data_IF_121674215867
#
_entry.id   IF_121674215867
#
_cell.length_a   1.000
_cell.length_b   1.000
_cell.length_c   1.000
_cell.angle_alpha   90.00
_cell.angle_beta   90.00
_cell.angle_gamma   90.00
#
_symmetry.space_group_name_H-M   'P 1'
#
loop_
_entity.id
_entity.type
_entity.pdbx_description
1 polymer ?
#
# COMPACT_ATOMS: atom_id res chain seq x y z
N UNK A 1 -10.74 35.23 -21.85
CA UNK A 1 -9.62 34.72 -23.22
C UNK A 1 -10.94 35.47 -24.13
N UNK A 2 -9.77 35.85 -25.28
CA UNK A 2 -10.14 36.30 -26.47
C UNK A 2 -10.23 35.46 -27.90
N UNK A 3 -10.96 35.68 -28.92
CA UNK A 3 -11.34 35.15 -30.24
C UNK A 3 -9.89 34.06 -30.42
N UNK A 4 -8.95 34.65 -30.40
CA UNK A 4 -7.48 34.44 -30.79
C UNK A 4 -7.09 33.37 -30.07
N UNK A 5 -7.45 33.09 -28.59
CA UNK A 5 -6.95 32.35 -27.99
C UNK A 5 -7.45 30.80 -28.39
N UNK A 6 -8.88 31.19 -28.18
CA UNK A 6 -10.09 29.82 -28.62
C UNK A 6 -9.55 29.42 -29.87
N UNK A 7 -9.03 30.26 -30.79
CA UNK A 7 -8.93 29.95 -32.14
C UNK A 7 -7.47 29.15 -31.71
N UNK A 8 -6.73 29.57 -31.36
CA UNK A 8 -5.15 28.48 -30.62
C UNK A 8 -5.23 27.18 -30.39
N UNK A 9 -6.09 27.42 -29.31
CA UNK A 9 -6.85 26.11 -28.50
C UNK A 9 -7.30 25.10 -29.36
N UNK A 10 -8.43 25.61 -30.59
CA UNK A 10 -8.86 24.47 -31.69
C UNK A 10 -8.22 24.32 -32.49
N UNK A 11 -7.18 25.18 -33.00
CA UNK A 11 -6.20 24.45 -34.00
C UNK A 11 -5.17 23.39 -33.02
N UNK A 12 -4.34 23.70 -32.30
CA UNK A 12 -3.96 22.67 -31.12
C UNK A 12 -4.64 21.28 -30.92
N UNK A 13 -5.65 21.60 -30.92
CA UNK A 13 -6.40 20.34 -31.00
C UNK A 13 -6.71 19.30 -31.86
N UNK A 14 -6.95 20.08 -33.11
CA UNK A 14 -6.80 19.56 -34.08
C UNK A 14 -5.79 18.83 -35.02
N UNK A 15 -4.68 19.79 -34.37
CA UNK A 15 -3.53 19.05 -34.68
C UNK A 15 -2.89 18.26 -33.74
N UNK A 16 -3.85 17.71 -33.13
CA UNK A 16 -3.75 16.34 -31.94
C UNK A 16 -3.93 14.97 -32.45
N UNK A 17 -4.72 15.90 -33.34
CA UNK A 17 -6.16 14.57 -34.23
C UNK A 17 -5.47 13.92 -35.66
N UNK A 18 -4.49 12.62 -35.67
CA UNK A 18 -4.26 12.30 -37.12
C UNK A 18 -5.34 12.67 -38.34
N UNK A 19 -6.33 12.67 -38.09
CA UNK A 19 -7.11 12.94 -39.29
C UNK A 19 -8.17 14.06 -39.78
N UNK A 20 -7.82 15.32 -38.78
CA UNK A 20 -8.74 16.18 -38.90
C UNK A 20 -7.75 17.48 -39.76
N UNK A 21 -8.11 18.08 -40.70
CA UNK A 21 -7.60 19.15 -41.77
C UNK A 21 -7.24 20.24 -40.79
N UNK A 22 -6.52 20.63 -40.69
CA UNK A 22 -5.95 21.95 -39.82
C UNK A 22 -6.58 23.11 -40.85
N UNK A 23 -6.54 23.20 -42.14
CA UNK A 23 -7.30 24.15 -43.40
C UNK A 23 -8.52 24.41 -42.79
N UNK A 24 -9.29 23.41 -42.78
CA UNK A 24 -10.50 23.46 -42.62
C UNK A 24 -11.29 23.92 -41.31
N UNK A 25 -10.00 23.74 -39.98
CA UNK A 25 -10.07 24.23 -38.85
C UNK A 25 -9.85 25.68 -38.69
N UNK A 26 -9.04 26.35 -39.27
CA UNK A 26 -8.66 27.78 -39.81
C UNK A 26 -9.46 28.59 -40.51
N UNK A 27 -10.45 27.96 -41.03
CA UNK A 27 -11.52 28.57 -41.71
C UNK A 27 -12.77 28.81 -40.94
N UNK A 28 -12.70 27.98 -39.76
CA UNK A 28 -14.18 28.20 -39.04
C UNK A 28 -14.02 29.48 -38.61
N UNK A 29 -15.98 30.15 -38.92
CA UNK A 29 -16.09 31.07 -38.12
C UNK A 29 -16.33 31.21 -36.74
N UNK A 30 -15.85 31.75 -35.74
CA UNK A 30 -16.31 31.21 -34.21
C UNK A 30 -17.43 32.77 -34.27
N UNK A 31 -18.86 31.93 -34.36
CA UNK A 31 -20.15 32.92 -34.47
C UNK A 31 -20.39 33.52 -32.51
N UNK A 32 -20.23 32.96 -31.77
CA UNK A 32 -20.52 32.86 -30.26
C UNK A 32 -19.77 32.22 -29.30
N UNK A 33 -18.92 33.26 -28.31
CA UNK A 33 -17.91 33.02 -27.23
C UNK A 33 -19.31 33.21 -26.22
N UNK A 34 -19.39 31.75 -25.45
CA UNK A 34 -20.46 31.93 -24.07
C UNK A 34 -19.13 31.84 -22.99
N UNK A 35 -19.35 32.33 -22.16
CA UNK A 35 -18.50 32.26 -21.23
C UNK A 35 -19.11 31.42 -19.42
N UNK A 36 -18.84 30.34 -19.34
CA UNK A 36 -19.38 29.27 -18.36
C UNK A 36 -18.76 29.49 -17.21
N UNK A 37 -19.22 29.79 -15.88
CA UNK A 37 -18.95 29.32 -14.73
C UNK A 37 -19.05 27.96 -14.40
N UNK A 38 -18.15 27.04 -14.06
CA UNK A 38 -17.56 25.92 -12.97
C UNK A 38 -17.26 26.06 -11.82
N UNK A 39 -17.95 25.84 -10.80
CA UNK A 39 -17.34 25.63 -9.81
C UNK A 39 -17.15 24.36 -8.61
N UNK A 40 -16.33 24.26 -8.56
CA UNK A 40 -15.38 22.63 -7.78
C UNK A 40 -15.31 23.24 -6.46
N UNK A 41 -15.80 21.92 -5.73
CA UNK A 41 -15.92 21.93 -4.58
C UNK A 41 -14.53 20.39 -4.67
N UNK A 42 -13.53 20.99 -3.01
CA UNK A 42 -12.42 19.74 -2.84
C UNK A 42 -12.35 19.34 -1.07
N UNK A 43 -12.81 18.61 -1.00
CA UNK A 43 -12.78 18.06 0.31
C UNK A 43 -11.53 17.31 0.35
N UNK A 44 -10.05 17.19 1.38
CA UNK A 44 -9.72 16.47 1.49
C UNK A 44 -8.93 16.52 2.94
N UNK A 45 -9.53 15.28 3.47
CA UNK A 45 -9.23 14.26 5.30
C UNK A 45 -7.92 13.71 5.38
N UNK A 46 -7.34 14.48 6.08
CA UNK A 46 -6.20 13.32 6.81
C UNK A 46 -6.34 12.75 7.98
N UNK A 47 -6.05 11.60 8.03
CA UNK A 47 -6.38 10.17 8.85
C UNK A 47 -5.50 9.92 9.06
N UNK A 48 -5.38 9.29 10.63
CA UNK A 48 -5.01 8.31 11.30
C UNK A 48 -5.51 7.13 11.61
N UNK A 49 -5.01 6.16 11.46
CA UNK A 49 -6.08 4.64 11.44
C UNK A 49 -4.76 3.55 12.66
N UNK A 50 -5.22 3.00 13.68
CA UNK A 50 -4.57 2.31 13.97
C UNK A 50 -4.93 0.70 14.13
N UNK A 51 -4.10 -0.37 13.97
CA UNK A 51 -4.77 -1.78 13.90
C UNK A 51 -3.67 -2.15 14.73
N UNK A 52 -3.77 -3.60 15.60
CA UNK A 52 -2.57 -4.50 16.45
C UNK A 52 -3.28 -5.62 15.41
N UNK A 53 -1.75 -6.01 15.32
CA UNK A 53 -1.58 -7.58 14.66
C UNK A 53 -0.81 -8.88 15.48
N UNK A 54 -0.95 -9.77 15.84
CA UNK A 54 0.26 -10.75 16.14
C UNK A 54 1.58 -11.07 15.54
N UNK A 55 2.58 -10.63 15.85
CA UNK A 55 3.31 -11.43 14.85
C UNK A 55 4.85 -12.07 15.67
N UNK A 56 5.51 -12.46 14.98
CA UNK A 56 6.59 -13.53 15.30
C UNK A 56 8.46 -13.15 14.52
N UNK A 57 8.93 -13.03 15.28
CA UNK A 57 10.89 -13.59 14.72
C UNK A 57 11.48 -13.90 15.34
N UNK A 58 12.33 -14.78 14.80
CA UNK A 58 13.44 -15.61 15.62
C UNK A 58 13.75 -15.38 16.56
N UNK A 59 13.97 -15.53 17.65
CA UNK A 59 14.48 -15.21 18.94
C UNK A 59 16.00 -15.35 19.13
N UNK A 60 16.56 -14.36 19.16
CA UNK A 60 17.98 -14.28 18.93
C UNK A 60 18.55 -13.45 19.99
N UNK A 61 18.09 -12.73 20.88
CA UNK A 61 18.20 -12.06 21.78
C UNK A 61 17.70 -12.39 23.38
N UNK A 62 18.74 -12.20 24.31
CA UNK A 62 18.24 -12.60 25.57
C UNK A 62 17.27 -12.04 26.15
N UNK A 63 17.33 -10.47 25.93
CA UNK A 63 16.51 -9.49 26.79
C UNK A 63 14.92 -9.94 26.13
N UNK A 64 13.88 -10.11 26.73
CA UNK A 64 12.54 -9.91 26.06
C UNK A 64 11.79 -8.52 27.04
N UNK A 65 11.08 -7.81 26.37
CA UNK A 65 9.97 -6.73 26.63
C UNK A 65 8.49 -7.42 26.81
N UNK A 66 8.52 -8.08 27.74
CA UNK A 66 6.86 -9.29 27.90
C UNK A 66 6.25 -8.48 29.16
N UNK A 67 5.15 -9.25 29.42
CA UNK A 67 4.38 -8.72 30.58
C UNK A 67 5.08 -8.39 32.03
N UNK A 68 5.52 -9.06 31.73
CA UNK A 68 6.40 -9.36 33.44
C UNK A 68 7.07 -7.54 33.47
N UNK A 69 7.37 -6.72 32.67
CA UNK A 69 8.14 -5.38 32.42
C UNK A 69 6.67 -4.24 33.08
N UNK A 70 5.37 -4.64 32.99
CA UNK A 70 4.39 -3.82 32.76
C UNK A 70 2.91 -4.40 31.91
N UNK A 71 2.27 -4.20 32.06
CA UNK A 71 0.75 -3.79 31.33
C UNK A 71 1.23 -3.13 29.65
N UNK A 72 1.30 -4.04 29.01
CA UNK A 72 0.64 -3.40 27.76
C UNK A 72 -0.11 -2.48 27.20
N UNK A 73 0.41 -0.89 26.63
CA UNK A 73 -0.72 0.31 26.98
C UNK A 73 -1.37 0.35 25.58
N UNK A 74 -2.92 0.96 25.88
CA UNK A 74 -3.93 0.77 24.66
C UNK A 74 -2.88 1.72 23.27
N UNK A 75 -3.73 1.24 21.80
CA UNK A 75 -2.66 1.86 20.94
C UNK A 75 -2.67 2.83 20.82
N UNK A 76 -3.73 3.45 21.04
CA UNK A 76 -3.87 5.04 21.06
C UNK A 76 -3.86 6.10 22.19
N UNK A 77 -2.29 5.36 23.58
CA UNK A 77 -1.60 5.47 24.62
C UNK A 77 -0.16 5.59 24.00
N UNK A 78 -0.40 4.89 23.05
CA UNK A 78 1.16 4.80 22.34
C UNK A 78 1.94 6.32 21.43
N UNK A 79 2.68 7.00 21.87
CA UNK A 79 2.99 8.18 21.52
C UNK A 79 4.04 8.14 20.50
N UNK A 80 3.42 8.50 19.07
CA UNK A 80 4.39 8.25 18.12
C UNK A 80 4.43 9.60 17.35
N UNK A 81 5.50 10.17 16.73
CA UNK A 81 5.87 10.87 15.77
C UNK A 81 5.14 11.09 14.48
N UNK A 82 4.02 11.50 13.74
CA UNK A 82 2.73 11.42 12.73
C UNK A 82 4.19 11.82 11.08
N UNK A 83 3.66 11.64 10.29
CA UNK A 83 4.23 12.50 8.97
C UNK A 83 3.97 13.87 8.73
N UNK A 84 4.26 14.48 7.85
CA UNK A 84 3.71 15.56 7.95
C UNK A 84 2.11 15.81 7.29
N UNK A 85 1.61 16.84 7.12
CA UNK A 85 -0.14 16.70 7.26
C UNK A 85 0.03 16.35 5.61
N UNK A 86 -0.69 15.88 5.49
CA UNK A 86 -1.57 15.24 3.93
C UNK A 86 -0.41 14.72 3.51
N UNK A 87 0.58 13.86 3.88
CA UNK A 87 1.76 12.89 3.65
C UNK A 87 1.17 11.57 3.97
N UNK A 88 0.54 10.49 3.07
CA UNK A 88 0.44 9.14 3.28
C UNK A 88 1.71 8.41 3.47
N UNK A 89 1.45 7.49 4.79
CA UNK A 89 2.69 7.04 5.17
C UNK A 89 1.94 5.30 6.57
N UNK A 90 3.06 4.62 6.62
CA UNK A 90 1.96 3.59 7.01
C UNK A 90 3.56 2.87 7.43
N UNK A 91 3.22 2.77 9.54
CA UNK A 91 4.51 2.27 10.07
C UNK A 91 4.27 1.38 11.30
N UNK A 92 5.20 0.44 11.47
CA UNK A 92 4.89 -0.58 11.88
C UNK A 92 5.99 -0.46 13.48
N UNK A 93 5.07 -0.67 14.54
CA UNK A 93 6.01 -0.89 15.87
C UNK A 93 5.95 -2.08 16.58
N UNK A 94 6.59 -2.12 17.72
CA UNK A 94 6.33 -3.37 18.31
C UNK A 94 5.82 -2.57 19.90
N UNK A 95 4.60 -3.44 20.33
CA UNK A 95 3.66 -2.67 21.40
C UNK A 95 4.82 -3.07 22.95
N UNK A 96 5.10 -1.61 23.35
CA UNK A 96 6.09 -2.01 24.58
C UNK A 96 5.10 -3.34 25.62
N UNK A 97 5.72 -4.22 26.18
CA UNK A 97 5.54 -5.18 27.40
C UNK A 97 4.77 -6.61 26.76
N UNK A 98 4.65 -6.60 25.27
CA UNK A 98 3.83 -7.45 24.46
C UNK A 98 4.30 -8.93 24.06
N UNK A 99 5.43 -8.94 24.29
CA UNK A 99 6.63 -10.11 24.11
C UNK A 99 6.58 -11.17 24.46
N UNK A 100 6.28 -12.37 24.18
CA UNK A 100 6.67 -13.83 24.41
C UNK A 100 7.14 -14.51 23.58
N UNK A 101 8.04 -15.40 24.28
CA UNK A 101 8.83 -16.41 23.85
C UNK A 101 8.11 -17.69 23.77
N UNK A 102 7.97 -18.14 22.42
CA UNK A 102 7.59 -19.67 22.19
C UNK A 102 8.57 -20.23 21.47
N UNK A 103 8.11 -21.58 21.48
CA UNK A 103 9.30 -22.52 20.67
C UNK A 103 8.53 -22.43 19.30
N UNK A 104 9.60 -22.50 18.24
CA UNK A 104 9.24 -22.43 17.12
C UNK A 104 7.86 -23.30 16.31
N UNK A 105 6.94 -23.10 16.14
CA UNK A 105 5.48 -23.26 16.17
C UNK A 105 5.70 -24.52 14.41
N UNK A 106 6.71 -24.10 13.71
CA UNK A 106 6.85 -24.79 12.64
C UNK A 106 8.25 -26.18 13.03
N UNK A 107 9.06 -25.85 13.90
CA UNK A 107 9.98 -27.31 14.11
C UNK A 107 9.30 -27.65 15.76
N UNK A 108 8.95 -27.08 16.29
CA UNK A 108 8.93 -27.71 17.72
C UNK A 108 10.00 -27.95 18.06
N UNK A 109 10.94 -26.52 18.40
CA UNK A 109 12.09 -26.44 19.14
C UNK A 109 13.52 -27.11 18.78
N UNK A 110 13.03 -27.82 17.15
CA UNK A 110 14.35 -28.59 16.92
C UNK A 110 15.35 -28.00 16.46
N UNK A 111 14.70 -26.37 15.48
CA UNK A 111 15.50 -25.69 14.81
C UNK A 111 16.09 -26.00 13.28
N UNK A 112 15.35 -27.67 13.55
CA UNK A 112 15.98 -28.15 11.36
C UNK A 112 14.69 -29.03 11.49
N UNK A 113 14.68 -29.27 10.31
CA UNK A 113 14.04 -30.51 9.82
C UNK A 113 14.70 -31.51 8.90
N UNK A 114 14.05 -33.24 9.33
CA UNK A 114 14.77 -33.89 8.11
C UNK A 114 14.88 -33.71 6.59
N UNK A 115 15.38 -33.81 6.12
CA UNK A 115 15.80 -33.88 4.73
C UNK A 115 14.81 -34.22 4.15
N UNK A 116 14.08 -33.86 3.14
CA UNK A 116 13.04 -34.86 2.41
C UNK A 116 13.48 -35.66 1.54
N UNK A 117 14.93 -35.40 0.86
CA UNK A 117 15.47 -36.16 -0.21
C UNK A 117 16.08 -37.25 0.51
N UNK A 118 16.26 -37.76 1.76
CA UNK A 118 17.62 -38.69 2.40
C UNK A 118 17.02 -38.49 3.55
N UNK A 119 15.70 -38.57 4.06
CA UNK A 119 14.95 -38.83 5.07
C UNK A 119 15.72 -38.82 6.89
N UNK A 120 16.78 -37.84 6.47
CA UNK A 120 17.72 -37.63 7.80
C UNK A 120 19.02 -38.62 7.62
N UNK A 121 19.15 -39.30 6.52
CA UNK A 121 20.52 -40.06 6.30
C UNK A 121 21.85 -39.37 5.86
N UNK A 122 21.67 -38.23 5.69
CA UNK A 122 22.58 -37.38 4.66
C UNK A 122 23.30 -38.06 3.52
N UNK A 123 22.62 -39.08 2.83
CA UNK A 123 23.25 -40.34 2.20
C UNK A 123 21.98 -40.50 1.26
N UNK A 124 21.57 -40.72 -0.32
CA UNK A 124 20.99 -41.20 -1.45
C UNK A 124 21.49 -42.54 -1.76
N UNK A 125 20.50 -43.18 -2.07
CA UNK A 125 20.84 -44.38 -3.23
C UNK A 125 21.60 -43.63 -4.55
N UNK A 126 22.86 -43.95 -4.68
CA UNK A 126 22.89 -43.80 -6.14
C UNK A 126 22.35 -44.29 -7.44
N UNK A 127 21.93 -43.06 -8.15
CA UNK A 127 21.12 -43.66 -9.12
C UNK A 127 21.72 -44.87 -10.22
N UNK A 128 22.50 -44.47 -10.22
CA UNK A 128 23.70 -45.33 -11.97
C UNK A 128 23.73 -46.95 -10.75
N UNK A 129 23.66 -46.93 -10.13
CA UNK A 129 23.99 -48.33 -9.16
C UNK A 129 23.10 -48.67 -8.27
N UNK A 130 21.58 -48.18 -7.70
CA UNK A 130 20.30 -48.31 -7.36
C UNK A 130 21.38 -49.14 -5.79
N UNK A 131 21.74 -48.49 -5.45
CA UNK A 131 22.90 -49.01 -4.03
C UNK A 131 22.81 -50.19 -4.55
N UNK A 132 23.55 -51.11 -5.04
CA UNK A 132 24.07 -52.20 -5.22
C UNK A 132 25.75 -52.10 -4.79
N UNK A 133 26.11 -52.45 -3.67
CA UNK A 133 27.27 -52.53 -3.11
C UNK A 133 28.12 -53.92 -3.87
N UNK A 134 29.07 -53.23 -4.90
CA UNK A 134 29.94 -54.50 -5.49
C UNK A 134 30.42 -55.34 -4.35
N UNK A 135 30.03 -56.56 -4.29
CA UNK A 135 31.08 -57.35 -3.55
C UNK A 135 32.10 -57.53 -4.51
N UNK A 136 33.80 -57.52 -4.17
CA UNK A 136 34.97 -56.93 -5.17
C UNK A 136 35.01 -58.40 -6.34
N UNK A 137 34.24 -58.80 -7.29
CA UNK A 137 34.17 -60.18 -8.16
C UNK A 137 34.31 -58.98 -9.99
N UNK A 138 33.89 -57.91 -10.07
CA UNK A 138 34.31 -57.41 -11.07
C UNK A 138 34.94 -55.87 -11.70
N UNK A 139 35.68 -55.37 -11.88
CA UNK A 139 36.26 -54.42 -12.20
C UNK A 139 36.08 -53.34 -12.86
N UNK A 140 34.68 -52.72 -12.55
CA UNK A 140 34.35 -51.34 -12.86
C UNK A 140 33.71 -51.18 -11.40
N UNK A 141 34.42 -50.33 -10.62
CA UNK A 141 33.50 -49.04 -9.29
C UNK A 141 32.87 -48.23 -9.99
N UNK A 142 31.84 -48.01 -9.64
CA UNK A 142 30.58 -47.28 -9.63
C UNK A 142 31.29 -45.53 -9.84
N UNK A 143 32.15 -45.05 -10.82
CA UNK A 143 32.07 -44.24 -10.61
C UNK A 143 31.90 -42.65 -9.86
N UNK A 144 30.48 -42.83 -9.84
CA UNK A 144 29.58 -42.02 -9.55
C UNK A 144 29.22 -42.10 -8.35
N UNK A 145 29.66 -43.27 -7.36
CA UNK A 145 29.71 -43.69 -5.78
C UNK A 145 31.27 -43.96 -5.41
N UNK A 146 32.16 -44.17 -6.04
CA UNK A 146 33.03 -44.85 -5.94
C UNK A 146 32.90 -46.34 -5.10
N UNK A 147 32.02 -47.33 -5.37
CA UNK A 147 31.15 -48.30 -5.39
C UNK A 147 31.00 -48.35 -3.51
N UNK A 148 30.39 -47.18 -3.15
CA UNK A 148 29.75 -47.19 -1.97
C UNK A 148 28.79 -47.74 -1.79
N UNK A 149 27.89 -47.66 -3.13
CA UNK A 149 26.26 -47.45 -3.52
C UNK A 149 25.43 -46.36 -2.83
N UNK A 150 26.37 -45.36 -2.31
CA UNK A 150 25.05 -44.20 -1.86
C UNK A 150 26.06 -43.06 -2.15
N UNK A 151 25.53 -41.89 -2.04
CA UNK A 151 25.99 -40.35 -2.62
C UNK A 151 25.43 -39.64 -1.43
N UNK A 152 26.01 -38.63 -1.29
CA UNK A 152 25.91 -37.30 -0.43
C UNK A 152 24.41 -36.93 -0.97
N UNK A 153 23.59 -36.64 -0.08
CA UNK A 153 22.28 -35.95 -0.88
C UNK A 153 22.65 -34.40 -1.23
N UNK A 154 22.43 -34.25 -2.70
CA UNK A 154 22.18 -33.04 -3.06
C UNK A 154 21.28 -31.81 -2.01
N UNK A 155 20.17 -32.17 -2.01
CA UNK A 155 19.51 -31.50 -1.34
C UNK A 155 19.94 -30.91 0.62
N UNK A 156 20.65 -31.88 0.98
CA UNK A 156 21.16 -31.01 2.24
C UNK A 156 22.45 -30.88 2.29
N UNK A 157 23.42 -31.37 1.32
CA UNK A 157 24.49 -31.19 0.92
C UNK A 157 25.37 -32.16 2.18
N UNK A 158 24.58 -33.28 1.97
CA UNK A 158 25.18 -34.58 3.29
C UNK A 158 24.69 -34.27 4.56
N UNK A 159 24.33 -33.39 4.98
CA UNK A 159 23.87 -32.69 6.71
C UNK A 159 22.61 -34.06 7.24
N UNK A 160 22.48 -34.21 6.38
CA UNK A 160 21.05 -35.18 6.65
C UNK A 160 19.57 -34.15 7.13
N UNK A 161 19.87 -32.89 7.61
CA UNK A 161 18.54 -32.01 7.65
C UNK A 161 18.81 -30.49 7.29
N UNK A 162 17.59 -29.87 7.62
CA UNK A 162 17.85 -28.72 6.81
C UNK A 162 17.45 -27.49 7.82
N UNK A 163 18.00 -26.74 7.68
CA UNK A 163 17.75 -25.36 9.02
C UNK A 163 16.22 -24.91 8.99
N UNK A 164 15.92 -24.78 9.60
CA UNK A 164 14.30 -24.48 9.81
C UNK A 164 14.20 -22.96 9.61
N UNK A 165 13.16 -22.07 8.30
CA UNK A 165 13.39 -21.19 8.00
C UNK A 165 12.43 -20.01 8.84
N UNK A 166 11.58 -20.65 9.80
CA UNK A 166 10.51 -19.77 10.40
C UNK A 166 11.54 -19.23 11.66
N UNK A 167 12.12 -20.13 12.16
CA UNK A 167 12.93 -19.72 13.37
C UNK A 167 15.27 -19.38 13.27
N UNK A 168 15.25 -19.47 12.14
CA UNK A 168 16.71 -19.49 11.45
C UNK A 168 17.37 -20.72 12.51
N UNK A 169 17.08 -21.65 13.11
CA UNK A 169 17.42 -22.03 13.54
C UNK A 169 18.36 -21.87 15.12
N UNK A 170 17.11 -21.10 15.77
CA UNK A 170 17.19 -20.78 17.00
C UNK A 170 15.82 -21.50 18.10
N UNK A 171 15.28 -22.30 17.40
CA UNK A 171 14.67 -22.84 17.98
C UNK A 171 13.11 -22.18 18.84
N UNK A 172 13.50 -20.97 19.17
CA UNK A 172 12.35 -20.24 19.67
C UNK A 172 12.14 -19.22 18.36
N UNK A 173 10.56 -18.92 18.86
CA UNK A 173 10.12 -17.31 18.84
C UNK A 173 9.86 -16.34 19.48
N UNK A 174 9.96 -15.22 18.90
CA UNK A 174 9.48 -14.19 19.47
C UNK A 174 8.50 -13.34 19.20
N UNK A 175 7.06 -14.26 20.52
CA UNK A 175 5.65 -13.51 19.63
C UNK A 175 5.23 -11.89 19.98
N UNK A 176 4.94 -11.38 19.38
CA UNK A 176 4.57 -10.13 20.21
C UNK A 176 3.57 -9.10 19.36
N UNK A 177 2.66 -8.12 19.49
CA UNK A 177 2.34 -7.48 19.16
C UNK A 177 2.51 -5.95 18.53
N UNK A 178 2.16 -5.80 17.26
CA UNK A 178 2.61 -5.41 16.27
C UNK A 178 1.84 -4.28 15.97
N UNK A 179 2.03 -2.84 16.03
CA UNK A 179 0.98 -1.93 15.97
C UNK A 179 1.48 -1.14 14.46
N UNK A 180 0.51 -1.33 13.97
CA UNK A 180 0.62 -1.05 12.21
C UNK A 180 -0.42 0.54 11.84
N UNK A 181 0.29 1.62 12.22
CA UNK A 181 -0.05 2.95 12.07
C UNK A 181 -0.39 3.25 10.46
N UNK A 182 -1.23 3.78 10.26
CA UNK A 182 -1.35 4.57 8.93
C UNK A 182 -2.13 5.45 8.84
N UNK A 183 -1.76 6.37 8.13
CA UNK A 183 -1.90 8.01 7.29
C UNK A 183 -2.24 7.77 5.71
N UNK A 184 -3.70 8.51 5.61
CA UNK A 184 -4.06 8.51 4.26
C UNK A 184 -5.05 9.72 4.52
N UNK A 185 -5.01 10.06 2.72
CA UNK A 185 -5.69 11.36 2.48
C UNK A 185 -6.88 10.63 1.50
N UNK A 186 -8.21 11.16 2.28
CA UNK A 186 -9.43 10.73 1.77
C UNK A 186 -9.92 12.05 1.26
N UNK A 187 -10.24 11.97 -0.21
CA UNK A 187 -10.83 12.64 -1.26
C UNK A 187 -12.28 12.73 -1.66
N UNK A 188 -12.59 14.22 -1.07
CA UNK A 188 -14.58 14.08 -2.14
C UNK A 188 -14.07 15.25 -2.72
N UNK A 189 -14.61 15.04 -4.36
CA UNK A 189 -14.28 16.27 -5.24
C UNK A 189 -15.74 16.53 -6.26
N UNK A 190 -16.32 17.17 -5.54
CA UNK A 190 -17.83 17.52 -6.11
C UNK A 190 -17.25 18.49 -7.38
N UNK A 191 -17.87 18.87 -8.36
CA UNK A 191 -18.50 19.51 -9.36
C UNK A 191 -19.72 20.37 -9.93
N UNK A 192 -20.06 21.59 -10.11
CA UNK A 192 -21.58 21.99 -10.40
C UNK A 192 -21.65 22.06 -11.47
N UNK A 193 -22.95 21.17 -12.08
CA UNK A 193 -23.33 20.61 -13.44
C UNK A 193 -23.95 21.69 -13.50
N UNK A 194 -23.55 23.06 -14.40
CA UNK A 194 -23.91 23.61 -15.68
C UNK A 194 -24.38 22.67 -16.62
N UNK A 195 -25.29 22.61 -17.97
CA UNK A 195 -25.26 22.58 -18.87
C UNK A 195 -23.85 22.35 -20.27
N UNK A 196 -22.95 21.23 -19.78
CA UNK A 196 -21.56 21.54 -20.27
C UNK A 196 -21.78 20.02 -20.91
N UNK A 197 -21.75 19.88 -22.61
CA UNK A 197 -21.49 18.85 -23.25
C UNK A 197 -20.09 18.50 -22.97
N UNK A 198 -19.26 19.00 -21.95
CA UNK A 198 -18.16 18.78 -21.70
C UNK A 198 -17.82 17.75 -20.92
N UNK A 199 -16.74 16.37 -21.33
CA UNK A 199 -16.11 15.48 -20.55
C UNK A 199 -15.68 15.81 -19.17
N UNK A 200 -15.71 14.87 -18.02
CA UNK A 200 -15.55 15.04 -17.03
C UNK A 200 -13.87 15.25 -16.64
N UNK A 201 -13.15 14.52 -17.46
CA UNK A 201 -12.00 14.51 -16.91
C UNK A 201 -11.38 15.62 -17.87
N UNK A 202 -11.65 16.17 -18.73
CA UNK A 202 -11.14 16.92 -19.08
C UNK A 202 -11.39 18.51 -18.06
N UNK A 203 -12.51 19.06 -17.68
CA UNK A 203 -13.17 19.65 -16.26
C UNK A 203 -11.71 19.42 -15.22
N UNK A 204 -11.26 17.77 -15.12
CA UNK A 204 -9.90 17.83 -13.99
C UNK A 204 -8.61 18.25 -13.82
N UNK A 205 -8.51 18.17 -15.06
CA UNK A 205 -7.20 19.20 -15.79
C UNK A 205 -7.48 20.67 -16.13
N UNK A 206 -8.11 20.86 -15.57
CA UNK A 206 -8.79 22.66 -15.91
C UNK A 206 -8.01 23.42 -14.49
N UNK A 207 -7.43 24.44 -14.78
CA UNK A 207 -6.93 25.19 -13.79
C UNK A 207 -7.55 26.54 -13.43
N UNK A 208 -8.18 26.50 -12.07
CA UNK A 208 -9.23 27.64 -11.66
C UNK A 208 -8.68 28.58 -11.03
N UNK A 209 -9.08 29.46 -10.36
CA UNK A 209 -8.79 30.74 -9.44
C UNK A 209 -9.57 29.66 -8.19
N UNK A 210 -8.88 29.54 -6.91
CA UNK A 210 -9.29 29.30 -5.67
C UNK A 210 -10.43 30.78 -5.18
N UNK A 211 -11.47 30.43 -4.97
CA UNK A 211 -12.42 31.55 -4.21
C UNK A 211 -12.60 31.43 -3.01
N UNK A 212 -12.55 30.24 -2.16
CA UNK A 212 -11.56 29.48 -0.75
C UNK A 212 -11.09 28.87 -0.81
N UNK A 213 -10.35 28.67 0.54
CA UNK A 213 -9.58 28.14 1.27
C UNK A 213 -9.70 27.55 2.82
N UNK A 214 -10.64 26.80 3.63
CA UNK A 214 -10.40 26.51 5.02
C UNK A 214 -10.28 25.05 5.08
N UNK A 215 -8.93 24.97 6.14
CA UNK A 215 -8.05 24.14 6.98
C UNK A 215 -7.77 24.05 8.67
N UNK A 216 -8.50 23.09 8.48
CA UNK A 216 -9.01 23.18 10.23
C UNK A 216 -8.95 21.43 10.74
N UNK A 217 -9.22 21.25 11.89
CA UNK A 217 -9.17 19.74 12.26
C UNK A 217 -10.80 19.48 11.89
N UNK A 218 -11.81 20.03 11.67
CA UNK A 218 -12.49 19.45 11.21
C UNK A 218 -13.06 20.57 10.45
N UNK A 219 -13.73 21.03 9.49
CA UNK A 219 -14.23 21.68 8.50
C UNK A 219 -15.61 22.10 8.44
N UNK A 220 -15.99 22.95 8.72
CA UNK A 220 -17.64 23.33 8.74
C UNK A 220 -18.40 23.28 7.33
N UNK A 221 -19.85 22.80 7.30
CA UNK A 221 -20.47 22.66 6.16
C UNK A 221 -20.04 24.20 5.68
N UNK A 222 -19.81 24.88 4.15
CA UNK A 222 -20.07 26.00 3.89
C UNK A 222 -21.68 26.40 3.96
N UNK A 223 -22.11 27.60 4.38
CA UNK A 223 -23.56 28.20 4.53
C UNK A 223 -23.15 29.28 3.83
N UNK A 224 -24.52 29.56 3.03
CA UNK A 224 -24.93 30.49 1.89
C UNK A 224 -23.59 31.16 1.12
N UNK A 225 -23.56 29.70 0.30
CA UNK A 225 -22.50 29.98 -0.88
C UNK A 225 -23.60 30.65 -1.79
N UNK A 226 -23.23 31.49 -2.94
CA UNK A 226 -24.29 31.42 -3.91
C UNK A 226 -24.95 30.28 -5.14
N UNK A 227 -24.00 28.97 -5.02
CA UNK A 227 -23.85 28.10 -5.71
C UNK A 227 -24.82 27.45 -4.39
N UNK A 228 -25.63 26.79 -4.30
CA UNK A 228 -26.31 26.01 -3.68
C UNK A 228 -25.87 24.49 -3.48
N UNK A 229 -25.87 23.91 -5.07
CA UNK A 229 -24.60 22.31 -5.12
C UNK A 229 -23.54 22.64 -4.69
N UNK A 230 -23.07 23.44 -4.27
CA UNK A 230 -21.66 23.30 -3.47
C UNK A 230 -21.63 23.52 -2.07
N UNK A 231 -22.90 24.31 -1.27
CA UNK A 231 -22.77 24.15 0.02
C UNK A 231 -23.39 22.69 0.17
N UNK A 232 -24.39 21.95 -0.52
CA UNK A 232 -25.11 20.64 -0.50
C UNK A 232 -24.39 19.54 -0.81
N UNK A 233 -22.85 19.92 -1.55
CA UNK A 233 -22.03 19.14 -1.79
C UNK A 233 -20.94 18.32 -0.55
N UNK A 234 -20.56 19.98 0.13
CA UNK A 234 -19.91 20.41 1.28
C UNK A 234 -20.41 19.74 2.36
N UNK A 235 -21.63 19.70 2.73
CA UNK A 235 -22.74 18.93 3.55
C UNK A 235 -22.57 17.45 3.35
N UNK A 236 -22.52 16.91 2.19
CA UNK A 236 -22.17 15.28 2.26
C UNK A 236 -20.74 15.07 1.91
N UNK A 237 -20.28 15.69 1.56
CA UNK A 237 -18.68 15.16 1.68
C UNK A 237 -17.81 15.13 2.90
N UNK A 238 -18.60 16.55 3.93
CA UNK A 238 -18.21 16.20 5.36
C UNK A 238 -18.89 14.71 6.18
N UNK A 239 -20.14 14.74 6.04
CA UNK A 239 -20.93 13.60 6.28
C UNK A 239 -20.31 11.98 5.84
N UNK A 240 -19.88 12.11 4.84
CA UNK A 240 -19.28 10.98 4.05
C UNK A 240 -17.65 10.05 4.72
N UNK A 241 -16.94 11.77 4.90
CA UNK A 241 -15.95 11.25 5.27
C UNK A 241 -15.80 10.99 7.29
N UNK A 242 -16.65 11.45 7.50
CA UNK A 242 -17.34 11.49 9.21
C UNK A 242 -17.72 10.08 9.30
N UNK A 243 -18.95 9.53 8.39
CA UNK A 243 -19.51 8.29 8.63
C UNK A 243 -18.57 7.06 7.99
N UNK A 244 -17.45 7.06 7.20
CA UNK A 244 -16.29 6.33 7.07
C UNK A 244 -15.30 6.12 7.87
N UNK A 245 -14.95 6.96 8.60
CA UNK A 245 -13.93 7.28 9.16
C UNK A 245 -14.49 7.25 10.95
N UNK A 246 -15.84 7.45 11.68
CA UNK A 246 -16.11 7.18 12.60
C UNK A 246 -15.77 5.96 13.58
N UNK A 247 -15.06 5.75 14.68
CA UNK A 247 -14.74 4.58 15.28
C UNK A 247 -13.52 3.66 14.56
N UNK A 248 -13.58 4.16 12.92
CA UNK A 248 -11.85 3.51 12.48
C UNK A 248 -10.30 4.17 12.42
N UNK A 249 -10.70 5.89 12.78
CA UNK A 249 -9.62 6.38 12.76
C UNK A 249 -10.02 7.60 13.11
N UNK A 250 -8.62 8.63 13.38
CA UNK A 250 -8.78 9.84 14.00
C UNK A 250 -8.59 10.47 12.58
N UNK A 251 -9.50 11.74 12.50
CA UNK A 251 -9.25 13.01 11.60
C UNK A 251 -7.93 14.15 12.77
N UNK A 252 -7.01 13.97 11.66
CA UNK A 252 -6.30 15.00 12.10
C UNK A 252 -6.11 16.29 11.45
N UNK A 253 -6.71 16.39 10.60
CA UNK A 253 -6.99 17.74 9.79
C UNK A 253 -7.93 17.59 8.80
N UNK A 254 -8.16 18.50 8.07
CA UNK A 254 -9.59 18.85 6.76
C UNK A 254 -8.76 19.92 6.06
N UNK A 255 -8.87 19.51 4.91
CA UNK A 255 -8.79 21.19 4.20
C UNK A 255 -10.13 21.17 3.06
N UNK A 256 -11.01 22.47 2.93
CA UNK A 256 -12.17 22.07 2.03
C UNK A 256 -11.53 23.42 1.37
N UNK A 257 -11.41 23.56 -0.17
CA UNK A 257 -11.25 24.30 -1.22
C UNK A 257 -12.63 24.60 -2.46
N UNK A 258 -12.57 25.44 -2.67
CA UNK A 258 -13.85 25.96 -3.45
C UNK A 258 -12.82 26.79 -4.54
N UNK A 259 -12.33 25.93 -6.10
CA UNK A 259 -12.01 26.27 -7.44
C UNK A 259 -13.46 26.49 -8.06
N UNK A 260 -12.90 28.37 -9.13
CA UNK A 260 -13.93 28.87 -9.95
C UNK A 260 -13.22 28.38 -10.57
N UNK A 261 -13.66 27.53 -11.89
CA UNK A 261 -12.68 27.55 -13.23
C UNK A 261 -13.86 28.25 -14.30
N UNK A 262 -13.12 29.32 -14.70
CA UNK A 262 -14.52 30.02 -15.73
C UNK A 262 -13.77 29.18 -17.23
N UNK A 263 -14.41 28.74 -17.90
CA UNK A 263 -14.25 28.31 -19.20
C UNK A 263 -15.16 28.47 -20.12
N UNK A 264 -15.26 28.67 -21.36
CA UNK A 264 -15.97 28.52 -22.98
C UNK A 264 -16.77 27.77 -23.13
#
# INVERSE_FOLDING_TARGET
MTEEVAREALLSFVDSKCCYSSTVAGDLVIQELKRQTLCRYRLETFSESRISEWTFQPFTNHSVDGPQRGASPRLWDIKVQGPPMFQEDTRKFQVPHSSLVKECHKCHGRGRYKCSGCHGAGTVRCPSCCGAKRKAKQSRRCQLCAGSGRRRCSTCSGRGNKTCATCKGEKKLLHFIQLVIMWKNSLFEFVSEHRLNCPRELLAKAKGENLFKDENSVVYPIVDFPLRDISLASQRGIAEHSAALASRARVLQQVSQGGGAIWL
#
